data_IF_906135307193
#
_entry.id   IF_906135307193
#
_cell.length_a   1.000
_cell.length_b   1.000
_cell.length_c   1.000
_cell.angle_alpha   90.00
_cell.angle_beta   90.00
_cell.angle_gamma   90.00
#
_symmetry.space_group_name_H-M   'P 1'
#
loop_
_entity.id
_entity.type
_entity.pdbx_description
1 polymer ?
#
# COMPACT_ATOMS: atom_id res chain seq x y z
N UNK A 1 28.88 29.66 23.79
CA UNK A 1 27.47 29.66 24.13
C UNK A 1 27.11 28.75 22.91
N UNK A 2 26.24 28.10 22.86
CA UNK A 2 25.24 27.56 21.69
C UNK A 2 25.99 27.06 20.22
N UNK A 3 26.40 25.66 20.76
CA UNK A 3 26.33 24.95 19.56
C UNK A 3 24.73 24.63 18.68
N UNK A 4 25.50 24.40 17.26
CA UNK A 4 24.07 23.79 16.21
C UNK A 4 24.78 23.31 14.92
N UNK A 5 25.21 22.07 15.34
CA UNK A 5 25.62 21.28 14.21
C UNK A 5 24.95 20.39 14.53
N UNK A 6 23.69 20.07 13.81
CA UNK A 6 22.95 18.68 13.86
C UNK A 6 22.40 18.53 12.15
N UNK A 7 22.93 18.15 11.27
CA UNK A 7 22.44 17.34 10.13
C UNK A 7 22.07 15.67 10.62
N UNK A 8 20.62 15.64 9.94
CA UNK A 8 20.79 13.87 9.26
C UNK A 8 20.14 14.29 8.26
N UNK A 9 21.09 13.77 7.00
CA UNK A 9 21.38 13.61 5.34
C UNK A 9 20.03 12.24 5.99
N UNK A 10 18.77 12.04 5.41
CA UNK A 10 18.25 11.32 5.62
C UNK A 10 16.77 11.34 4.62
N UNK A 11 16.13 12.28 4.84
CA UNK A 11 15.22 12.72 3.76
C UNK A 11 15.40 12.38 2.47
N UNK A 12 16.07 12.06 1.72
CA UNK A 12 15.98 12.30 0.30
C UNK A 12 16.13 11.19 -0.05
N UNK A 13 15.12 10.17 0.42
CA UNK A 13 14.71 9.16 -0.44
C UNK A 13 14.66 10.02 -1.84
N UNK A 14 15.00 10.05 -2.77
CA UNK A 14 15.37 10.73 -4.19
C UNK A 14 13.56 10.48 -4.35
N UNK A 15 12.68 11.20 -5.34
CA UNK A 15 11.26 10.97 -5.37
C UNK A 15 11.22 9.98 -6.74
N UNK A 16 12.66 9.78 -7.55
CA UNK A 16 12.28 8.77 -8.25
C UNK A 16 12.46 6.66 -7.79
N UNK A 17 12.73 7.37 -6.21
CA UNK A 17 12.94 5.69 -5.87
C UNK A 17 11.82 4.99 -5.82
N UNK A 18 10.59 5.28 -5.42
CA UNK A 18 9.14 4.50 -4.89
C UNK A 18 8.72 4.25 -6.27
N UNK A 19 8.79 4.98 -7.21
CA UNK A 19 8.03 4.81 -8.97
C UNK A 19 9.06 3.27 -9.52
N UNK A 20 10.19 3.49 -8.87
CA UNK A 20 11.13 2.37 -9.66
C UNK A 20 11.26 0.90 -8.56
N UNK A 21 10.85 1.40 -7.33
CA UNK A 21 10.74 0.11 -6.89
C UNK A 21 9.46 -0.67 -6.93
N UNK A 22 8.25 0.19 -6.91
CA UNK A 22 6.80 -0.55 -7.15
C UNK A 22 6.87 -1.39 -7.66
N UNK A 23 7.10 -1.68 -9.27
CA UNK A 23 6.98 -2.24 -10.04
C UNK A 23 7.79 -4.11 -9.83
N UNK A 24 8.88 -3.81 -9.24
CA UNK A 24 9.06 -5.49 -8.72
C UNK A 24 8.72 -5.63 -7.19
N UNK A 25 8.07 -4.70 -6.64
CA UNK A 25 7.22 -5.16 -4.99
C UNK A 25 6.00 -5.65 -5.72
N UNK A 26 5.25 -5.55 -6.61
CA UNK A 26 4.43 -5.71 -7.25
C UNK A 26 4.55 -7.08 -7.47
N UNK A 27 5.29 -7.37 -8.36
CA UNK A 27 5.97 -9.13 -8.83
C UNK A 27 5.63 -9.58 -7.97
N UNK A 28 6.44 -9.76 -6.86
CA UNK A 28 6.85 -10.28 -5.40
C UNK A 28 5.42 -10.72 -4.82
N UNK A 29 4.36 -9.55 -5.06
CA UNK A 29 3.40 -9.50 -3.77
C UNK A 29 2.36 -10.52 -4.58
N UNK A 30 2.36 -10.21 -6.22
CA UNK A 30 1.89 -11.33 -6.70
C UNK A 30 2.48 -12.52 -6.97
N UNK A 31 3.54 -13.17 -6.79
CA UNK A 31 3.81 -14.07 -6.75
C UNK A 31 3.79 -14.78 -5.32
N UNK A 32 3.83 -14.05 -4.45
CA UNK A 32 3.82 -14.40 -3.33
C UNK A 32 2.23 -15.25 -2.95
N UNK A 33 1.46 -14.63 -3.95
CA UNK A 33 -0.09 -14.83 -3.59
C UNK A 33 -0.48 -16.26 -4.02
N UNK A 34 -0.22 -15.96 -5.46
CA UNK A 34 0.07 -17.38 -6.47
C UNK A 34 0.39 -18.33 -5.54
N UNK A 35 1.83 -18.44 -4.79
CA UNK A 35 2.55 -19.38 -4.49
C UNK A 35 1.11 -20.42 -2.58
N UNK A 36 0.68 -19.01 -2.39
CA UNK A 36 -0.32 -19.01 -1.49
C UNK A 36 -1.66 -19.27 -1.30
N UNK A 37 -1.92 -19.95 -2.93
CA UNK A 37 -3.63 -19.94 -3.43
C UNK A 37 -4.36 -18.68 -3.22
N UNK A 38 -3.84 -17.63 -3.85
CA UNK A 38 -4.61 -16.51 -3.31
C UNK A 38 -5.28 -16.18 -1.73
N UNK A 39 -4.34 -16.87 -0.34
CA UNK A 39 -4.39 -16.86 0.86
C UNK A 39 -3.49 -15.81 1.20
N UNK A 40 -4.21 -13.97 1.26
CA UNK A 40 -3.20 -13.10 2.15
C UNK A 40 -2.25 -13.30 3.06
N UNK A 41 -3.13 -14.14 4.18
CA UNK A 41 -2.47 -14.16 5.30
C UNK A 41 -1.40 -15.40 5.46
N UNK A 42 -1.44 -16.49 4.80
CA UNK A 42 -0.68 -17.21 3.64
C UNK A 42 0.74 -16.67 3.14
N UNK A 43 0.49 -15.69 1.88
CA UNK A 43 1.22 -15.16 1.63
C UNK A 43 2.06 -14.25 2.15
N UNK A 44 1.45 -13.74 3.48
CA UNK A 44 2.56 -12.51 4.07
C UNK A 44 3.58 -13.19 5.26
N UNK A 45 2.78 -14.54 5.36
CA UNK A 45 3.77 -15.26 6.20
C UNK A 45 5.35 -15.70 5.50
N UNK A 46 5.28 -15.53 4.44
CA UNK A 46 6.13 -15.80 3.70
C UNK A 46 7.95 -14.62 3.69
N UNK A 47 9.18 -15.55 4.69
CA UNK A 47 9.98 -14.78 4.59
C UNK A 47 10.93 -13.95 3.72
N UNK A 48 10.73 -14.36 2.73
CA UNK A 48 11.28 -13.84 1.25
C UNK A 48 10.64 -12.24 1.17
N UNK A 49 9.19 -12.59 1.27
CA UNK A 49 8.17 -11.39 1.08
C UNK A 49 8.04 -10.41 1.86
N UNK A 50 8.04 -10.79 3.52
CA UNK A 50 8.60 -9.64 4.23
C UNK A 50 9.99 -8.74 4.21
N UNK A 51 11.25 -9.61 3.88
CA UNK A 51 12.13 -8.82 3.96
C UNK A 51 12.10 -8.17 2.91
N UNK A 52 11.25 -8.18 1.79
CA UNK A 52 11.32 -7.28 0.24
C UNK A 52 10.06 -6.33 0.90
N UNK A 53 9.30 -6.55 1.64
CA UNK A 53 8.32 -5.34 2.15
C UNK A 53 9.16 -4.25 2.90
N UNK A 54 9.72 -5.07 3.90
CA UNK A 54 10.64 -4.57 5.32
C UNK A 54 11.59 -3.34 4.32
N UNK A 55 12.18 -3.91 3.22
CA UNK A 55 13.30 -3.09 2.51
C UNK A 55 12.99 -1.85 1.67
N UNK A 56 11.70 -2.30 1.26
CA UNK A 56 10.80 -1.56 0.38
C UNK A 56 10.95 0.55 1.44
N UNK A 57 10.76 1.52 0.46
CA UNK A 57 10.64 2.68 0.54
C UNK A 57 9.14 2.77 1.21
N UNK A 58 9.26 3.35 2.18
CA UNK A 58 7.92 4.20 2.96
C UNK A 58 6.66 4.72 1.52
N UNK A 59 7.61 5.23 0.93
CA UNK A 59 6.47 6.15 -0.44
C UNK A 59 6.32 4.91 -1.22
N UNK A 60 7.13 4.01 -1.69
CA UNK A 60 6.23 2.63 -2.43
C UNK A 60 6.04 1.73 -1.33
N UNK A 61 5.60 1.50 -0.19
CA UNK A 61 4.22 1.04 0.62
C UNK A 61 3.52 1.62 0.35
N UNK A 62 3.14 2.74 0.75
CA UNK A 62 2.24 3.72 0.79
C UNK A 62 1.56 4.09 -0.38
N UNK A 63 2.66 4.16 -2.03
CA UNK A 63 1.65 3.97 -2.97
C UNK A 63 1.40 2.82 -3.49
N UNK A 64 1.84 2.19 -3.51
CA UNK A 64 1.06 0.01 -3.35
C UNK A 64 -0.13 0.41 -2.40
N UNK A 65 -0.28 0.30 -1.43
CA UNK A 65 -1.63 0.89 -0.83
C UNK A 65 -2.32 1.58 -2.00
N UNK A 66 -2.24 2.83 -2.12
CA UNK A 66 -3.15 3.44 -2.52
C UNK A 66 -3.44 3.48 -3.84
N UNK A 67 -2.66 3.18 -4.66
CA UNK A 67 -2.83 2.09 -5.96
C UNK A 67 -3.90 1.23 -6.25
N UNK A 68 -3.38 0.02 -5.37
CA UNK A 68 -4.44 -1.42 -5.46
C UNK A 68 -5.59 -0.72 -4.94
N UNK A 69 -5.79 -0.18 -3.42
CA UNK A 69 -7.32 0.33 -3.54
C UNK A 69 -8.06 0.99 -4.55
N UNK A 70 -7.12 1.84 -5.27
CA UNK A 70 -7.52 2.79 -6.75
C UNK A 70 -7.97 1.53 -7.71
N UNK A 71 -7.27 0.51 -7.71
CA UNK A 71 -7.72 -0.51 -8.90
C UNK A 71 -8.39 -1.23 -8.38
N UNK A 72 -8.81 -1.51 -7.50
CA UNK A 72 -10.11 -2.37 -6.65
C UNK A 72 -11.16 -1.77 -6.52
N UNK A 73 -11.32 -0.91 -6.74
CA UNK A 73 -12.25 0.01 -6.40
C UNK A 73 -13.44 -0.18 -6.82
N UNK A 74 -13.58 -0.75 -7.79
CA UNK A 74 -15.17 -1.50 -9.00
C UNK A 74 -15.60 -2.98 -8.43
N UNK A 75 -14.63 -3.54 -7.24
CA UNK A 75 -14.62 -4.89 -6.78
C UNK A 75 -15.50 -4.87 -5.92
N UNK A 76 -16.35 -6.36 -5.31
CA UNK A 76 -17.02 -6.36 -4.21
C UNK A 76 -16.14 -5.62 -2.46
N UNK A 77 -16.30 -4.33 -1.67
CA UNK A 77 -16.02 -3.82 -0.79
C UNK A 77 -16.83 -5.49 0.49
N UNK A 78 -15.62 -5.70 0.78
CA UNK A 78 -15.94 -6.54 2.10
C UNK A 78 -16.43 -5.59 3.22
N UNK A 79 -17.63 -6.87 3.76
CA UNK A 79 -17.62 -6.35 5.49
C UNK A 79 -16.30 -5.79 5.78
N UNK A 80 -16.45 -4.81 6.88
CA UNK A 80 -15.77 -4.36 7.50
C UNK A 80 -15.35 -5.81 8.51
N UNK A 81 -14.33 -6.52 7.96
CA UNK A 81 -13.56 -8.06 8.63
C UNK A 81 -13.84 -7.73 10.33
N UNK A 82 -12.89 -8.89 10.82
CA UNK A 82 -13.00 -9.50 12.06
C UNK A 82 -11.16 -8.54 12.26
N UNK A 83 -11.18 -7.34 12.85
CA UNK A 83 -9.86 -7.03 13.34
C UNK A 83 -9.26 -5.88 12.26
N UNK A 84 -7.83 -5.31 12.63
CA UNK A 84 -6.91 -3.81 12.18
C UNK A 84 -6.78 -4.50 10.56
N UNK A 85 -6.67 -5.13 10.01
CA UNK A 85 -6.84 -5.64 8.63
C UNK A 85 -8.14 -5.18 7.62
N UNK A 86 -8.90 -5.88 8.12
CA UNK A 86 -10.67 -5.99 7.59
C UNK A 86 -10.57 -4.32 7.65
N UNK A 87 -10.32 -3.73 8.83
CA UNK A 87 -10.71 -2.37 8.88
C UNK A 87 -10.08 -1.21 7.87
N UNK A 88 -9.06 -1.33 7.77
CA UNK A 88 -7.96 -0.52 7.21
C UNK A 88 -8.43 -0.93 5.32
N UNK A 89 -8.90 -2.19 5.04
CA UNK A 89 -9.13 -2.80 3.45
C UNK A 89 -10.30 -2.21 3.42
N UNK A 90 -11.59 -1.75 4.35
CA UNK A 90 -12.28 -1.88 3.83
C UNK A 90 -12.62 -0.08 3.54
N UNK A 91 -11.92 0.36 4.45
CA UNK A 91 -11.85 1.83 4.73
C UNK A 91 -10.99 2.43 3.25
N UNK A 92 -9.98 1.87 2.96
CA UNK A 92 -8.96 2.15 1.80
C UNK A 92 -10.02 2.08 0.83
N UNK A 93 -10.35 1.01 0.09
CA UNK A 93 -11.35 0.50 -0.49
C UNK A 93 -13.09 1.37 -0.83
N UNK A 94 -13.68 1.86 0.25
CA UNK A 94 -14.80 2.49 0.44
C UNK A 94 -14.26 4.13 -0.01
N UNK A 95 -13.36 4.91 0.82
CA UNK A 95 -12.99 5.73 -0.47
C UNK A 95 -12.31 6.05 -1.36
N UNK A 96 -11.77 4.89 -1.81
CA UNK A 96 -11.45 4.34 -3.65
C UNK A 96 -12.34 4.78 -4.28
N UNK A 97 -14.12 3.88 -3.66
CA UNK A 97 -15.16 3.84 -4.62
C UNK A 97 -15.80 5.10 -4.35
N UNK A 98 -15.91 5.72 -3.24
CA UNK A 98 -16.82 7.28 -3.45
C UNK A 98 -16.25 8.33 -3.51
N UNK A 99 -14.51 7.80 -4.51
CA UNK A 99 -13.80 9.20 -4.92
C UNK A 99 -14.62 9.37 -6.39
N UNK A 100 -15.17 10.30 -6.78
CA UNK A 100 -15.50 10.89 -7.75
C UNK A 100 -14.62 11.48 -8.82
N UNK A 101 -13.48 11.71 -8.67
CA UNK A 101 -12.75 12.30 -9.65
C UNK A 101 -11.67 11.06 -10.38
N UNK A 102 -10.55 11.41 -10.76
CA UNK A 102 -10.18 10.56 -11.94
C UNK A 102 -9.08 10.18 -11.32
N UNK A 103 -7.75 9.17 -11.40
CA UNK A 103 -6.41 8.67 -10.82
C UNK A 103 -5.54 10.02 -10.24
N UNK A 104 -5.86 11.09 -11.36
CA UNK A 104 -4.50 11.95 -10.90
C UNK A 104 -5.46 12.86 -9.39
N UNK A 105 -6.65 13.23 -9.51
CA UNK A 105 -7.67 13.68 -8.57
C UNK A 105 -7.36 12.66 -7.27
N UNK A 106 -7.14 11.32 -7.56
CA UNK A 106 -7.27 10.66 -6.57
C UNK A 106 -5.53 10.22 -5.47
N UNK A 107 -4.95 10.03 -6.32
CA UNK A 107 -3.38 10.32 -6.03
C UNK A 107 -2.78 11.18 -6.14
N UNK A 108 -3.34 12.89 -6.65
CA UNK A 108 -2.74 14.00 -6.28
C UNK A 108 -1.11 13.69 -7.64
N UNK A 109 -0.48 15.02 -7.64
CA UNK A 109 0.37 15.29 -8.76
C UNK A 109 1.65 14.48 -8.11
N UNK A 110 2.10 14.40 -7.22
CA UNK A 110 3.02 13.66 -6.81
C UNK A 110 3.08 12.60 -6.56
N UNK A 111 2.35 11.85 -6.93
CA UNK A 111 2.05 10.08 -6.96
C UNK A 111 3.33 9.67 -7.80
N UNK A 112 4.21 8.55 -7.06
CA UNK A 112 3.93 7.71 -6.17
C UNK A 112 4.31 8.36 -4.74
N UNK A 113 4.68 9.55 -5.28
CA UNK A 113 5.36 10.56 -4.09
C UNK A 113 4.93 11.59 -3.57
N UNK A 114 5.36 11.61 -1.94
CA UNK A 114 4.26 12.35 -0.92
C UNK A 114 4.10 13.69 -1.19
N UNK A 115 3.14 14.35 -0.68
CA UNK A 115 1.99 13.59 0.11
C UNK A 115 0.81 12.95 -0.59
N UNK A 116 0.31 11.80 -0.42
CA UNK A 116 -0.87 11.57 -0.54
C UNK A 116 -1.95 12.42 -0.59
N UNK A 117 -2.87 12.71 -1.88
CA UNK A 117 -4.06 13.57 -0.79
C UNK A 117 -4.92 13.18 -0.10
N UNK A 118 -5.87 13.45 0.45
CA UNK A 118 -7.35 12.68 1.20
C UNK A 118 -6.82 11.63 2.28
N UNK A 119 -8.53 11.68 2.64
CA UNK A 119 -8.46 10.27 3.55
C UNK A 119 -7.73 9.19 3.19
N UNK A 120 -7.86 8.50 2.05
CA UNK A 120 -7.08 7.54 1.85
C UNK A 120 -5.15 7.58 1.60
N UNK A 121 -4.94 8.61 1.48
CA UNK A 121 -3.57 9.20 1.14
C UNK A 121 -2.94 9.46 2.72
N UNK A 122 -3.78 9.54 3.74
CA UNK A 122 -3.41 9.83 5.05
C UNK A 122 -3.45 8.26 5.68
N UNK A 123 -4.46 7.18 5.47
CA UNK A 123 -4.28 6.26 5.72
C UNK A 123 -3.25 5.01 5.05
N UNK A 124 -2.61 5.29 4.15
CA UNK A 124 -1.76 4.81 3.03
C UNK A 124 -0.59 5.13 3.82
N UNK A 125 -0.12 6.26 3.95
CA UNK A 125 0.86 6.53 4.34
C UNK A 125 1.08 6.42 6.12
N UNK A 126 0.54 6.44 6.65
CA UNK A 126 0.77 6.35 7.94
C UNK A 126 0.83 4.49 7.85
N UNK A 127 0.00 3.64 7.18
CA UNK A 127 0.49 2.48 7.22
C UNK A 127 1.85 2.10 6.93
N UNK A 128 2.08 3.17 5.51
CA UNK A 128 3.47 2.67 4.60
C UNK A 128 4.94 2.94 5.40
N UNK A 129 4.67 4.22 6.23
CA UNK A 129 5.49 4.82 7.42
C UNK A 129 5.64 3.92 8.31
N UNK A 130 4.75 3.13 8.98
CA UNK A 130 4.46 2.65 10.52
C UNK A 130 5.71 1.62 9.98
N UNK A 131 6.71 1.40 10.65
CA UNK A 131 7.81 0.62 10.73
C UNK A 131 7.56 -0.59 11.72
N UNK A 132 6.91 -0.48 13.04
CA UNK A 132 6.85 -1.47 14.07
C UNK A 132 5.88 -2.57 13.41
N UNK A 133 4.53 -1.84 12.27
CA UNK A 133 3.32 -3.13 12.13
C UNK A 133 3.95 -2.84 10.45
N UNK A 134 4.77 -3.23 9.87
CA UNK A 134 5.43 -3.75 8.94
C UNK A 134 4.59 -5.11 8.13
N UNK A 135 4.39 -6.19 9.30
CA UNK A 135 3.16 -6.92 8.90
C UNK A 135 1.87 -6.63 8.71
N UNK A 136 1.46 -5.29 9.45
CA UNK A 136 -0.35 -5.27 9.00
C UNK A 136 -0.14 -4.47 7.80
N UNK A 137 0.50 -3.72 7.52
CA UNK A 137 0.17 -3.19 5.90
C UNK A 137 0.77 -4.10 5.00
N UNK A 138 1.65 -5.01 5.24
CA UNK A 138 1.76 -6.20 4.05
C UNK A 138 0.45 -7.21 3.98
N UNK A 139 -0.32 -7.61 4.99
CA UNK A 139 -1.44 -7.69 5.17
C UNK A 139 -2.76 -7.13 4.61
N UNK A 140 -2.63 -6.07 4.33
CA UNK A 140 -3.51 -4.95 4.04
C UNK A 140 -3.58 -5.14 2.44
N UNK A 141 -2.45 -4.74 2.03
CA UNK A 141 -1.79 -4.76 0.49
C UNK A 141 -2.47 -5.93 -0.31
N UNK A 142 -2.19 -6.91 0.08
CA UNK A 142 -2.28 -8.29 -0.07
C UNK A 142 -3.75 -8.57 -0.16
N UNK A 143 -4.43 -8.67 1.13
CA UNK A 143 -6.25 -8.47 1.17
C UNK A 143 -6.35 -7.63 -0.07
N UNK A 144 -6.11 -6.15 -0.48
CA UNK A 144 -6.45 -5.58 -1.83
C UNK A 144 -6.38 -6.14 -2.32
N UNK A 145 -5.14 -6.91 -3.26
CA UNK A 145 -5.19 -7.48 -4.23
C UNK A 145 -5.73 -8.76 -4.45
N UNK A 146 -6.04 -9.58 -3.33
CA UNK A 146 -7.44 -10.41 -3.42
C UNK A 146 -8.18 -9.80 -3.93
N UNK A 147 -8.90 -8.59 -3.69
CA UNK A 147 -10.01 -8.26 -3.90
C UNK A 147 -10.04 -7.18 -5.66
N UNK A 148 -8.99 -6.85 -5.66
CA UNK A 148 -8.85 -6.63 -7.43
C UNK A 148 -8.64 -8.01 -8.24
N UNK A 149 -8.51 -8.97 -8.13
CA UNK A 149 -8.34 -10.19 -8.36
C UNK A 149 -9.81 -10.90 -8.81
N UNK A 150 -10.02 -10.67 -7.63
CA UNK A 150 -11.90 -11.73 -7.73
C UNK A 150 -12.64 -10.62 -8.71
N UNK A 151 -12.32 -9.36 -8.61
CA UNK A 151 -13.17 -8.46 -9.06
C UNK A 151 -12.55 -8.39 -11.07
N UNK A 152 -11.55 -8.82 -11.37
CA UNK A 152 -11.18 -9.25 -12.63
C UNK A 152 -11.90 -10.57 -13.52
N UNK A 153 -12.17 -11.32 -11.94
CA UNK A 153 -13.00 -12.74 -12.85
C UNK A 153 -14.43 -13.03 -12.63
N UNK A 154 -15.16 -11.59 -12.50
CA UNK A 154 -16.21 -11.62 -12.39
C UNK A 154 -16.93 -10.69 -13.52
N UNK A 155 -15.96 -9.90 -14.41
CA UNK A 155 -15.84 -8.96 -16.02
C UNK A 155 -15.67 -10.08 -16.37
#
# INVERSE_FOLDING_TARGET
MTDNRFVPPGLAGTPFSAAVEMPGIVFELMTALDQAGEDPAIAAAGDQLQQVWSQASPQARSGLLLNVAWDARTGPIPSSGTGTVGMYVHELLQTAADHTGNFDAFHGPGFPTLPCPGTAGVIATGLGFDRDNLRLSLDVVLSLLTVLRRSETVS
#
